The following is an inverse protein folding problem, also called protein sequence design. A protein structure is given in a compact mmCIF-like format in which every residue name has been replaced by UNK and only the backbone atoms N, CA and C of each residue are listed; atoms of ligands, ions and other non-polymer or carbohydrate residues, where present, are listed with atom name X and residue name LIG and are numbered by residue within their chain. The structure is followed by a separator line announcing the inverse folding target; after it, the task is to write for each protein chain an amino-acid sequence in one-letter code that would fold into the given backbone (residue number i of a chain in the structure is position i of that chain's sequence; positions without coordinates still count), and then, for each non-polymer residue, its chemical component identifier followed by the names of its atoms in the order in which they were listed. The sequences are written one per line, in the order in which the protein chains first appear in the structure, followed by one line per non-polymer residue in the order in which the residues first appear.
data_IF_644019955027
#
_entry.id   IF_644019955027
#
_cell.length_a   1.000
_cell.length_b   1.000
_cell.length_c   1.000
_cell.angle_alpha   90.00
_cell.angle_beta   90.00
_cell.angle_gamma   90.00
#
_symmetry.space_group_name_H-M   'P 1'
#
loop_
_entity.id
_entity.type
_entity.pdbx_description
1 polymer ?
#
# COMPACT_ATOMS: atom_id res chain seq x y z
N UNK A 1 -18.98 45.09 -7.73
CA UNK A 1 -17.71 43.93 -7.89
C UNK A 1 -16.87 42.95 -6.84
N UNK A 2 -17.91 43.29 -5.71
CA UNK A 2 -17.52 41.96 -4.38
C UNK A 2 -18.06 40.71 -4.50
N UNK A 3 -19.20 40.65 -5.94
CA UNK A 3 -19.78 39.59 -5.56
C UNK A 3 -19.35 38.64 -6.80
N UNK A 4 -18.72 39.35 -7.93
CA UNK A 4 -17.84 38.63 -9.20
C UNK A 4 -16.45 37.79 -8.14
N UNK A 5 -15.33 38.63 -7.46
CA UNK A 5 -14.66 37.87 -7.45
C UNK A 5 -14.59 36.65 -6.04
N UNK A 6 -15.87 36.25 -5.13
CA UNK A 6 -16.07 35.47 -4.40
C UNK A 6 -16.27 34.08 -5.50
N UNK A 7 -17.47 34.67 -6.40
CA UNK A 7 -17.70 33.57 -7.33
C UNK A 7 -16.85 32.96 -8.16
N UNK A 8 -15.57 33.77 -8.24
CA UNK A 8 -14.27 33.02 -9.38
C UNK A 8 -13.70 32.36 -8.68
N UNK A 9 -13.67 32.60 -7.15
CA UNK A 9 -12.68 31.70 -6.67
C UNK A 9 -13.26 30.08 -6.67
N UNK A 10 -14.85 30.16 -6.22
CA UNK A 10 -15.71 29.02 -5.83
C UNK A 10 -14.94 28.24 -7.32
N UNK A 11 -14.86 28.48 -8.63
CA UNK A 11 -14.88 27.91 -9.73
C UNK A 11 -13.78 27.19 -9.94
N UNK A 12 -12.18 28.20 -8.66
CA UNK A 12 -11.26 27.43 -9.61
C UNK A 12 -10.47 26.23 -8.30
N UNK A 13 -12.10 26.12 -7.83
CA UNK A 13 -11.58 24.67 -6.29
C UNK A 13 -11.88 23.57 -7.17
N UNK A 14 -12.76 23.31 -7.96
CA UNK A 14 -13.62 22.66 -8.54
C UNK A 14 -13.10 21.45 -9.60
N UNK A 15 -11.81 21.84 -10.56
CA UNK A 15 -11.48 20.67 -11.12
C UNK A 15 -10.29 19.88 -10.52
N UNK A 16 -9.86 19.88 -9.28
CA UNK A 16 -9.07 19.34 -8.56
C UNK A 16 -9.64 18.35 -8.10
N UNK A 17 -10.93 17.86 -7.30
CA UNK A 17 -11.95 17.57 -6.86
C UNK A 17 -12.33 16.36 -8.02
N UNK A 18 -12.57 16.67 -9.53
CA UNK A 18 -12.60 16.07 -10.15
C UNK A 18 -11.90 14.82 -10.42
N UNK A 19 -10.75 15.53 -10.64
CA UNK A 19 -9.55 14.66 -10.99
C UNK A 19 -9.07 13.13 -9.91
N UNK A 20 -9.07 13.61 -8.63
CA UNK A 20 -8.95 12.56 -7.21
C UNK A 20 -10.18 11.86 -7.77
N UNK A 21 -11.30 12.13 -7.94
CA UNK A 21 -12.65 11.22 -7.81
C UNK A 21 -12.44 9.97 -9.28
N UNK A 22 -12.36 10.79 -10.35
CA UNK A 22 -11.98 10.35 -11.47
C UNK A 22 -10.79 9.01 -11.26
N UNK A 23 -9.86 9.12 -10.90
CA UNK A 23 -8.52 8.39 -10.95
C UNK A 23 -9.14 7.25 -9.36
N UNK A 24 -9.73 7.52 -8.05
CA UNK A 24 -10.37 6.82 -7.53
C UNK A 24 -11.78 5.98 -8.12
N UNK A 25 -12.42 6.16 -8.97
CA UNK A 25 -13.51 5.77 -9.42
C UNK A 25 -12.81 4.45 -10.63
N UNK A 26 -11.89 4.61 -11.14
CA UNK A 26 -11.35 3.95 -12.22
C UNK A 26 -10.39 3.00 -11.56
N UNK A 27 -9.63 3.14 -10.24
CA UNK A 27 -9.43 1.92 -9.38
C UNK A 27 -10.59 1.22 -8.93
N UNK A 28 -11.50 1.72 -8.47
CA UNK A 28 -12.43 1.12 -7.98
C UNK A 28 -13.14 0.09 -8.89
N UNK A 29 -13.72 0.73 -10.09
CA UNK A 29 -14.02 -0.18 -11.49
C UNK A 29 -13.26 -1.07 -11.45
N UNK A 30 -11.34 -0.82 -11.71
CA UNK A 30 -11.12 -1.97 -11.66
C UNK A 30 -10.67 -3.38 -11.64
N UNK A 31 -10.72 -2.85 -9.44
CA UNK A 31 -10.99 -3.94 -8.91
C UNK A 31 -11.83 -4.73 -9.08
N UNK A 32 -13.26 -3.91 -9.11
CA UNK A 32 -13.97 -5.00 -9.43
C UNK A 32 -14.24 -6.28 -11.30
N UNK A 33 -13.33 -5.25 -12.04
CA UNK A 33 -13.65 -6.27 -13.07
C UNK A 33 -12.17 -7.53 -13.12
N UNK A 34 -11.68 -7.32 -11.77
CA UNK A 34 -10.60 -8.24 -11.93
C UNK A 34 -11.16 -8.84 -10.48
N UNK A 35 -12.28 -9.04 -10.20
CA UNK A 35 -13.27 -10.14 -9.38
C UNK A 35 -12.58 -9.78 -7.89
N UNK A 36 -12.34 -8.55 -7.50
CA UNK A 36 -11.93 -7.98 -6.16
C UNK A 36 -13.40 -7.50 -5.50
N UNK A 37 -13.68 -7.38 -3.78
CA UNK A 37 -14.90 -6.74 -3.33
C UNK A 37 -14.28 -5.65 -2.79
N UNK A 38 -13.66 -4.35 -3.93
CA UNK A 38 -13.38 -3.26 -3.02
C UNK A 38 -14.28 -2.53 -2.26
N UNK A 39 -14.32 -1.98 -1.50
CA UNK A 39 -15.21 -0.78 -0.36
C UNK A 39 -14.80 0.24 -0.47
N UNK A 40 -15.62 1.48 0.50
CA UNK A 40 -15.02 2.61 0.52
C UNK A 40 -15.28 2.95 2.15
N UNK A 41 -13.95 3.06 2.70
CA UNK A 41 -14.11 3.29 3.98
C UNK A 41 -14.61 4.81 4.41
N UNK A 42 -14.49 5.31 6.01
CA UNK A 42 -14.84 6.81 6.22
C UNK A 42 -14.27 7.60 5.91
N UNK A 43 -12.62 7.44 5.39
CA UNK A 43 -12.36 8.66 4.73
C UNK A 43 -12.28 8.23 3.40
N UNK A 44 -12.90 7.74 2.73
CA UNK A 44 -13.41 7.57 1.22
C UNK A 44 -12.14 7.16 0.44
N UNK A 45 -11.54 6.36 1.50
CA UNK A 45 -10.07 5.67 0.87
C UNK A 45 -10.81 4.34 -0.11
N UNK A 46 -10.01 3.19 -0.83
CA UNK A 46 -10.56 2.21 -0.95
C UNK A 46 -9.77 0.75 -0.56
N UNK A 47 -10.74 0.29 0.31
CA UNK A 47 -10.13 -0.85 0.93
C UNK A 47 -10.66 -2.36 -0.12
N UNK A 48 -9.69 -3.26 -0.21
CA UNK A 48 -10.02 -4.53 -0.71
C UNK A 48 -9.09 -5.89 -0.26
N UNK A 49 -9.62 -6.45 -0.66
CA UNK A 49 -8.40 -8.28 0.50
C UNK A 49 -7.98 -9.05 -0.90
N UNK A 50 -7.24 -9.47 -0.47
CA UNK A 50 -6.00 -10.51 -1.31
C UNK A 50 -5.54 -11.55 -0.67
N UNK A 51 -6.06 -12.67 -0.21
CA UNK A 51 -5.64 -13.77 0.51
C UNK A 51 -6.18 -14.01 2.04
N UNK A 52 -7.23 -12.74 2.05
CA UNK A 52 -7.63 -12.67 3.84
C UNK A 52 -6.64 -11.68 4.01
N UNK A 53 -5.27 -10.54 3.31
CA UNK A 53 -5.06 -9.47 3.71
C UNK A 53 -5.67 -8.17 3.30
N UNK A 54 -6.01 -7.16 4.14
CA UNK A 54 -6.54 -5.86 3.48
C UNK A 54 -5.41 -5.12 3.16
N UNK A 55 -6.19 -4.84 1.96
CA UNK A 55 -5.14 -3.47 1.28
C UNK A 55 -5.80 -2.40 1.62
N UNK A 56 -5.25 -1.16 1.64
CA UNK A 56 -6.03 0.17 1.36
C UNK A 56 -4.98 1.03 0.10
N UNK A 57 -6.24 1.59 -0.59
CA UNK A 57 -5.27 2.85 -1.79
C UNK A 57 -5.89 4.24 -1.65
N UNK A 58 -5.19 4.98 -0.74
CA UNK A 58 -5.15 6.37 -0.96
C UNK A 58 -5.05 6.91 -2.50
N UNK A 59 -5.74 8.37 -2.85
CA UNK A 59 -5.60 8.47 -3.98
C UNK A 59 -5.78 10.46 -3.50
N UNK A 60 -4.52 10.73 -3.84
CA UNK A 60 -4.52 12.23 -3.90
C UNK A 60 -3.92 12.99 -4.99
N UNK A 61 -5.04 14.38 -4.75
CA UNK A 61 -4.53 15.20 -6.13
C UNK A 61 -2.99 15.86 -5.91
N UNK A 62 -2.25 16.26 -6.62
CA UNK A 62 -1.09 16.93 -6.56
C UNK A 62 -1.82 18.38 -6.66
N UNK A 63 -1.57 19.42 -6.18
CA UNK A 63 -1.93 20.88 -5.95
C UNK A 63 -1.15 21.49 -7.04
N UNK A 64 -2.11 21.89 -8.49
CA UNK A 64 -1.78 22.85 -9.80
C UNK A 64 -0.96 21.48 -10.72
N UNK A 65 -1.22 20.22 -10.41
CA UNK A 65 -0.62 19.15 -11.15
C UNK A 65 -1.58 18.45 -12.09
N UNK A 66 -1.32 17.93 -13.32
CA UNK A 66 -2.60 17.02 -13.75
C UNK A 66 -2.77 15.79 -13.64
N UNK A 67 -1.31 15.26 -12.79
CA UNK A 67 -1.89 13.86 -12.28
C UNK A 67 -2.23 13.58 -10.53
N UNK A 68 -2.48 12.66 -10.43
CA UNK A 68 -2.58 11.95 -8.73
C UNK A 68 -2.01 11.53 -8.41
N UNK A 69 -1.11 11.52 -7.59
CA UNK A 69 -0.89 10.31 -6.21
C UNK A 69 -1.34 9.37 -5.96
N UNK A 70 -1.22 8.00 -6.23
CA UNK A 70 -1.48 6.97 -5.68
C UNK A 70 -0.81 6.02 -4.90
N UNK A 71 -1.38 5.42 -3.44
CA UNK A 71 -0.39 4.71 -2.71
C UNK A 71 -1.41 3.56 -2.36
N UNK A 72 -0.75 1.95 -2.69
CA UNK A 72 -1.53 0.85 -1.92
C UNK A 72 -0.74 0.38 -1.24
N UNK A 73 -1.41 -0.19 0.29
CA UNK A 73 -0.43 -0.21 1.06
C UNK A 73 -1.31 -1.22 1.84
N UNK A 74 -0.53 -2.23 2.64
CA UNK A 74 -0.99 -3.05 3.93
C UNK A 74 -0.52 -2.23 5.08
N UNK A 75 -1.00 -2.94 6.33
CA UNK A 75 -0.37 -2.59 7.36
C UNK A 75 -0.51 -3.80 8.62
N UNK A 76 0.24 -4.28 9.09
CA UNK A 76 1.01 -5.04 9.85
C UNK A 76 1.12 -4.49 11.15
N UNK A 77 0.01 -4.87 12.23
CA UNK A 77 0.52 -4.51 13.61
C UNK A 77 1.05 -5.84 14.40
N UNK A 78 2.59 -5.71 14.74
CA UNK A 78 3.05 -6.79 15.21
C UNK A 78 3.70 -6.17 16.70
N UNK A 79 4.67 -7.43 17.44
CA UNK A 79 5.26 -7.50 18.79
C UNK A 79 6.74 -7.96 18.35
N UNK A 80 7.20 -7.72 17.08
CA UNK A 80 8.49 -7.67 16.42
C UNK A 80 9.01 -6.63 17.12
N UNK A 81 10.19 -6.37 17.84
CA UNK A 81 11.09 -5.18 18.29
C UNK A 81 11.58 -4.22 16.57
N UNK A 82 10.92 -2.84 17.30
CA UNK A 82 11.25 -1.60 16.24
C UNK A 82 12.44 -2.00 15.31
N UNK A 83 13.67 -2.20 16.28
CA UNK A 83 14.89 -2.14 15.33
C UNK A 83 15.02 -2.98 14.22
N UNK A 84 14.50 -4.43 14.89
CA UNK A 84 14.53 -5.18 13.63
C UNK A 84 13.59 -4.96 12.37
N UNK A 85 12.25 -4.51 13.10
CA UNK A 85 11.57 -3.88 11.95
C UNK A 85 12.13 -2.75 11.06
N UNK A 86 13.23 -2.33 11.15
CA UNK A 86 13.42 -1.10 10.80
C UNK A 86 14.54 -1.85 9.79
N UNK A 87 15.44 -2.73 10.39
CA UNK A 87 16.25 -3.55 9.50
C UNK A 87 15.66 -4.15 8.31
N UNK A 88 14.81 -5.15 8.32
CA UNK A 88 13.61 -5.84 7.40
C UNK A 88 12.78 -4.67 6.55
N UNK A 89 12.77 -3.26 6.97
CA UNK A 89 12.13 -2.26 6.15
C UNK A 89 13.39 -1.46 5.39
N UNK A 90 14.50 -1.34 5.91
CA UNK A 90 15.78 -0.79 5.15
C UNK A 90 16.22 -1.90 4.08
N UNK A 91 16.36 -3.51 4.13
CA UNK A 91 16.43 -4.26 3.61
C UNK A 91 15.64 -4.13 2.49
N UNK A 92 14.46 -4.17 2.50
CA UNK A 92 13.41 -4.34 1.46
C UNK A 92 13.06 -2.86 0.73
N UNK A 93 13.25 -2.10 1.43
CA UNK A 93 13.76 -0.87 0.23
C UNK A 93 14.62 -0.45 -0.37
N UNK A 94 15.98 -1.30 0.05
CA UNK A 94 17.08 -0.90 -0.82
C UNK A 94 17.10 -2.23 -1.76
N UNK A 95 16.53 -3.45 -1.51
CA UNK A 95 16.43 -4.19 -2.64
C UNK A 95 14.64 -4.43 -3.48
N UNK A 96 14.11 -3.74 -3.50
CA UNK A 96 12.67 -3.51 -4.04
C UNK A 96 12.83 -2.08 -5.12
N UNK A 97 12.23 -2.01 -6.43
CA UNK A 97 11.84 -1.30 -7.12
C UNK A 97 10.29 -0.58 -6.83
N UNK A 98 10.13 0.41 -6.41
CA UNK A 98 8.52 1.20 -6.26
C UNK A 98 8.01 0.66 -5.24
N UNK A 99 9.13 0.02 -4.13
CA UNK A 99 8.60 -0.14 -3.22
C UNK A 99 8.63 0.30 -2.04
N UNK A 100 7.79 0.56 -0.99
CA UNK A 100 8.02 1.85 -0.13
C UNK A 100 7.53 1.28 1.50
N UNK A 101 8.58 0.54 2.09
CA UNK A 101 8.37 0.58 3.74
C UNK A 101 8.61 1.56 4.88
N UNK A 102 7.56 1.32 6.05
CA UNK A 102 8.03 1.94 7.00
C UNK A 102 7.29 1.49 8.30
N UNK A 103 8.24 1.75 9.45
CA UNK A 103 7.83 1.11 10.53
C UNK A 103 7.37 2.46 11.52
N UNK A 104 6.03 2.16 12.23
CA UNK A 104 5.71 3.45 12.80
C UNK A 104 5.49 2.46 14.56
N UNK A 105 5.49 3.39 15.36
CA UNK A 105 5.09 2.87 16.86
C UNK A 105 3.61 3.42 17.36
N UNK A 106 2.97 2.44 17.99
CA UNK A 106 1.11 2.82 17.95
C UNK A 106 1.42 2.20 19.65
N UNK A 107 0.85 3.00 20.40
CA UNK A 107 0.92 2.04 22.42
C UNK A 107 0.97 0.97 22.79
N UNK A 108 0.67 0.38 22.10
CA UNK A 108 0.31 -1.31 22.12
C UNK A 108 1.83 -2.44 20.96
N UNK A 109 1.83 -1.97 20.20
CA UNK A 109 2.40 -2.68 19.11
C UNK A 109 3.36 -1.59 18.41
N UNK A 110 3.98 -2.26 17.37
CA UNK A 110 4.81 -1.37 16.07
C UNK A 110 3.81 -2.27 14.67
N UNK A 111 3.77 -1.44 14.42
CA UNK A 111 3.45 -1.26 13.01
C UNK A 111 4.26 -1.03 11.79
N UNK A 112 4.27 -2.23 11.40
CA UNK A 112 5.15 -2.15 9.84
C UNK A 112 4.03 -1.87 8.72
N UNK A 113 4.20 -0.85 7.80
CA UNK A 113 3.75 -0.65 6.55
C UNK A 113 4.15 -0.85 5.14
N UNK A 114 3.90 -1.53 3.97
CA UNK A 114 4.74 -2.05 2.77
C UNK A 114 3.52 -1.09 1.96
N UNK A 115 4.05 -0.52 1.59
CA UNK A 115 3.16 0.20 -0.34
C UNK A 115 3.81 0.06 -1.51
N UNK A 116 2.97 0.14 -2.27
CA UNK A 116 3.57 0.67 -3.73
C UNK A 116 2.66 1.76 -4.11
N UNK A 117 3.99 3.32 -4.28
CA UNK A 117 3.42 4.50 -4.74
C UNK A 117 3.54 4.51 -6.08
N UNK A 118 2.87 5.13 -6.49
CA UNK A 118 2.76 5.55 -8.20
C UNK A 118 2.31 6.96 -8.47
N UNK A 119 2.65 7.78 -9.46
CA UNK A 119 1.53 8.89 -10.10
C UNK A 119 0.87 8.50 -10.95
N UNK A 120 -0.11 8.70 -11.33
CA UNK A 120 -1.21 8.79 -12.93
C UNK A 120 -1.77 9.72 -13.35
N UNK A 121 -1.95 9.99 -14.63
CA UNK A 121 -3.24 11.16 -14.55
C UNK A 121 -3.85 10.74 -16.04
N UNK A 122 -3.94 9.20 -16.41
CA UNK A 122 -5.06 8.36 -16.92
C UNK A 122 -5.46 7.19 -16.69
N UNK A 123 -6.61 6.42 -17.08
CA UNK A 123 -7.17 5.52 -16.83
C UNK A 123 -6.34 4.83 -17.27
N UNK A 124 -5.85 4.23 -17.98
CA UNK A 124 -4.62 3.30 -18.73
C UNK A 124 -3.37 3.13 -18.07
N UNK A 125 -2.82 4.23 -17.71
CA UNK A 125 -1.62 4.29 -16.74
C UNK A 125 -2.02 3.45 -15.46
N UNK A 126 -3.45 3.97 -14.58
CA UNK A 126 -3.98 3.76 -13.44
C UNK A 126 -4.20 2.39 -13.58
N UNK A 127 -4.72 1.78 -14.57
CA UNK A 127 -4.85 0.40 -14.99
C UNK A 127 -3.80 -1.00 -14.68
N UNK A 128 -2.78 -0.38 -15.66
CA UNK A 128 -1.10 -0.17 -15.84
C UNK A 128 -0.37 -0.88 -14.63
N UNK A 129 -0.28 0.61 -13.88
CA UNK A 129 0.16 0.71 -12.61
C UNK A 129 -0.68 -0.68 -11.42
N UNK A 130 -1.62 -0.48 -11.30
CA UNK A 130 -2.61 -1.15 -10.54
C UNK A 130 -2.24 -2.78 -10.53
N UNK A 131 -2.17 -3.22 -12.41
CA UNK A 131 -2.26 -4.42 -12.53
C UNK A 131 -0.92 -5.17 -11.54
N UNK A 132 0.40 -4.31 -11.54
CA UNK A 132 1.79 -4.27 -11.44
C UNK A 132 1.43 -4.74 -9.55
N UNK A 133 0.52 -3.27 -8.70
CA UNK A 133 0.78 -3.48 -7.26
C UNK A 133 -0.05 -4.75 -6.76
N UNK A 134 -1.63 -5.31 -7.60
CA UNK A 134 -1.96 -6.34 -7.33
C UNK A 134 -1.18 -7.81 -7.53
N UNK A 135 -0.19 -7.88 -8.13
CA UNK A 135 1.04 -8.97 -8.32
C UNK A 135 2.20 -8.45 -7.12
N UNK A 136 2.63 -7.17 -7.11
CA UNK A 136 3.90 -7.60 -6.59
C UNK A 136 4.10 -7.40 -4.94
N UNK A 137 2.56 -6.63 -4.61
CA UNK A 137 2.29 -6.67 -2.74
C UNK A 137 2.21 -7.48 -2.15
N UNK A 138 1.44 -8.95 -3.21
CA UNK A 138 1.50 -10.13 -2.12
C UNK A 138 2.71 -10.94 -2.40
N UNK A 139 3.48 -11.02 -3.29
CA UNK A 139 4.51 -11.24 -2.94
C UNK A 139 5.54 -10.76 -2.04
N UNK A 140 5.62 -9.27 -1.75
CA UNK A 140 6.34 -8.51 -0.54
C UNK A 140 5.70 -8.82 0.94
N UNK A 141 4.52 -8.42 0.66
CA UNK A 141 3.90 -9.47 2.10
C UNK A 141 4.41 -11.08 2.44
N UNK A 142 4.57 -11.81 1.78
CA UNK A 142 4.79 -13.20 1.82
C UNK A 142 6.29 -12.95 2.26
N UNK A 143 7.47 -12.15 1.57
CA UNK A 143 8.75 -12.07 2.30
C UNK A 143 8.78 -11.32 3.27
N UNK A 144 7.97 -10.08 3.77
CA UNK A 144 7.76 -10.03 5.26
C UNK A 144 7.60 -10.67 6.16
N UNK A 145 6.42 -11.46 5.88
CA UNK A 145 6.17 -12.51 6.90
C UNK A 145 7.24 -13.71 6.95
N UNK A 146 7.76 -14.12 6.23
CA UNK A 146 8.69 -15.38 5.83
C UNK A 146 10.17 -14.76 7.21
N UNK A 147 10.12 -13.40 6.72
CA UNK A 147 10.89 -12.56 7.23
C UNK A 147 11.17 -12.89 9.22
N UNK A 148 10.03 -12.42 9.58
CA UNK A 148 9.25 -12.07 10.95
C UNK A 148 9.12 -13.28 11.22
N UNK A 149 8.95 -14.47 10.68
CA UNK A 149 9.11 -16.06 11.41
C UNK A 149 10.57 -16.27 11.72
N UNK A 150 11.29 -16.46 10.71
CA UNK A 150 12.54 -16.38 10.88
C UNK A 150 13.22 -16.12 12.03
N UNK A 151 12.48 -14.81 12.18
CA UNK A 151 13.72 -14.05 13.63
C UNK A 151 12.84 -14.50 14.87
N UNK A 152 11.51 -15.05 14.83
CA UNK A 152 10.58 -15.84 15.62
C UNK A 152 11.48 -17.01 16.06
N UNK A 153 11.74 -17.97 14.96
CA UNK A 153 12.12 -18.89 15.32
C UNK A 153 13.28 -19.06 15.75
N UNK A 154 14.82 -18.27 15.39
CA UNK A 154 15.60 -18.04 15.85
C UNK A 154 15.60 -17.53 17.43
N UNK A 155 14.71 -17.13 17.64
CA UNK A 155 14.33 -16.11 19.22
C UNK A 155 13.91 -17.37 20.33
N UNK A 156 13.34 -18.60 19.88
CA UNK A 156 12.64 -19.56 20.53
C UNK A 156 13.56 -20.47 20.68
N UNK A 157 14.76 -21.00 19.74
CA UNK A 157 15.68 -21.86 19.90
C UNK A 157 15.65 -22.98 18.72
N UNK A 158 14.51 -23.22 18.59
CA UNK A 158 13.77 -24.13 17.72
C UNK A 158 14.63 -23.96 16.35
N UNK A 159 15.54 -24.34 16.16
CA UNK A 159 16.29 -24.36 15.24
C UNK A 159 15.79 -25.82 13.98
N UNK A 160 15.53 -25.32 12.79
CA UNK A 160 15.01 -26.96 12.29
C UNK A 160 16.30 -27.63 12.09
N UNK A 161 16.30 -28.66 12.61
CA UNK A 161 17.17 -30.29 12.63
C UNK A 161 17.06 -30.38 10.74
N UNK A 162 18.13 -30.40 9.57
CA UNK A 162 17.96 -30.40 8.76
C UNK A 162 17.80 -31.92 8.35
N UNK A 163 17.00 -32.70 8.26
CA UNK A 163 16.86 -33.66 7.51
C UNK A 163 18.12 -34.36 7.52
N UNK A 164 18.39 -35.58 9.00
CA UNK A 164 19.63 -35.90 7.65
C UNK A 164 19.73 -37.18 6.88
N UNK A 165 19.84 -37.32 5.43
CA UNK A 165 19.89 -38.03 4.75
C UNK A 165 20.29 -39.73 5.20
N UNK A 166 19.10 -40.35 5.41
CA UNK A 166 19.35 -42.22 5.72
C UNK A 166 20.12 -42.31 4.02
N UNK A 167 21.06 -42.79 4.16
CA UNK A 167 21.08 -43.81 2.99
C UNK A 167 21.44 -45.15 3.75
N UNK A 168 20.84 -45.53 2.88
CA UNK A 168 20.85 -47.49 2.70
C UNK A 168 20.35 -47.66 1.61
#
# INVERSE_FOLDING_TARGET
KKFTLTLLLLLAGIPTLFAQQTVRNDIFAYLKHEGYAPALDKDSDIEFKIQGILYNIIVKQIENEDYAYVEVLANFGTVTPYDKLMEIANDINQNKFVCKCSVSRNENRNVFTLAMEFVTNSRANTEYQMSHALRLLPAWVKEFNDRVDENSARRTGTRAIPGGNKKS
#
